data_IF_583791770393
#
_entry.id   IF_583791770393
#
_cell.length_a   1.000
_cell.length_b   1.000
_cell.length_c   1.000
_cell.angle_alpha   90.00
_cell.angle_beta   90.00
_cell.angle_gamma   90.00
#
_symmetry.space_group_name_H-M   'P 1'
#
loop_
_entity.id
_entity.type
_entity.pdbx_description
1 polymer ?
#
# COMPACT_ATOMS: atom_id res chain seq x y z
N UNK A 1 -4.82 -22.81 28.06
CA UNK A 1 -4.74 -23.60 26.83
C UNK A 1 -4.75 -23.08 25.81
N UNK A 2 -3.39 -23.21 25.08
CA UNK A 2 -3.09 -22.09 23.94
C UNK A 2 -4.28 -23.23 22.82
N UNK A 3 -4.89 -22.27 22.36
CA UNK A 3 -5.73 -23.00 20.99
C UNK A 3 -4.09 -21.93 20.05
N UNK A 4 -3.93 -23.39 19.10
CA UNK A 4 -3.19 -23.31 18.64
C UNK A 4 -3.74 -22.51 17.14
N UNK A 5 -3.11 -21.23 17.24
CA UNK A 5 -2.75 -20.30 15.47
C UNK A 5 -2.48 -20.85 14.79
N UNK A 6 -3.24 -21.91 14.05
CA UNK A 6 -3.05 -22.42 12.62
C UNK A 6 -3.51 -21.34 11.82
N UNK A 7 -2.34 -21.24 10.74
CA UNK A 7 -2.07 -20.41 9.86
C UNK A 7 -3.08 -20.60 8.82
N UNK A 8 -4.40 -19.39 9.15
CA UNK A 8 -5.20 -19.71 7.46
C UNK A 8 -4.85 -19.52 6.25
N UNK A 9 -3.52 -19.16 6.24
CA UNK A 9 -2.97 -19.37 4.89
C UNK A 9 -2.95 -21.09 4.63
N UNK A 10 -2.29 -21.79 5.07
CA UNK A 10 -2.15 -23.17 5.14
C UNK A 10 -3.88 -23.86 4.33
N UNK A 11 -4.54 -23.63 4.61
CA UNK A 11 -5.97 -24.00 3.77
C UNK A 11 -6.53 -23.07 2.56
N UNK A 12 -5.82 -22.43 2.57
CA UNK A 12 -6.28 -21.54 0.85
C UNK A 12 -5.46 -21.96 -0.14
N UNK A 13 -5.76 -22.52 -1.18
CA UNK A 13 -5.57 -22.76 -2.63
C UNK A 13 -5.62 -21.55 -3.25
N UNK A 14 -3.93 -20.40 -3.43
CA UNK A 14 -4.25 -19.44 -3.68
C UNK A 14 -3.87 -19.67 -5.32
N UNK A 15 -3.44 -20.45 -5.92
CA UNK A 15 -3.34 -20.95 -7.11
C UNK A 15 -5.12 -20.57 -7.93
N UNK A 16 -5.97 -21.53 -7.18
CA UNK A 16 -7.19 -20.80 -7.73
C UNK A 16 -8.22 -19.52 -7.60
N UNK A 17 -7.86 -19.38 -6.49
CA UNK A 17 -7.90 -17.44 -5.83
C UNK A 17 -6.94 -16.90 -7.42
N UNK A 18 -6.28 -16.86 -7.45
CA UNK A 18 -5.47 -15.93 -8.17
C UNK A 18 -6.22 -16.28 -10.24
N UNK A 19 -6.53 -17.89 -10.54
CA UNK A 19 -6.82 -18.05 -11.66
C UNK A 19 -8.10 -17.68 -11.81
N UNK A 20 -9.48 -17.66 -10.94
CA UNK A 20 -10.80 -17.35 -10.89
C UNK A 20 -11.00 -15.59 -10.59
N UNK A 21 -10.25 -15.13 -9.71
CA UNK A 21 -10.89 -13.73 -9.63
C UNK A 21 -9.40 -12.80 -9.98
N UNK A 22 -8.47 -13.30 -10.58
CA UNK A 22 -6.90 -12.72 -10.25
C UNK A 22 -7.33 -11.01 -11.48
N UNK A 23 -8.32 -11.32 -12.15
CA UNK A 23 -8.89 -10.18 -12.86
C UNK A 23 -10.40 -9.48 -12.26
N UNK A 24 -10.86 -9.69 -10.90
CA UNK A 24 -11.84 -8.98 -11.03
C UNK A 24 -11.30 -8.63 -9.59
N UNK A 25 -11.16 -7.06 -9.49
CA UNK A 25 -10.63 -6.31 -8.67
C UNK A 25 -12.03 -6.29 -7.03
N UNK A 26 -13.04 -6.06 -7.38
CA UNK A 26 -14.10 -6.41 -6.08
C UNK A 26 -14.55 -7.63 -5.96
N UNK A 27 -14.25 -8.59 -6.36
CA UNK A 27 -14.48 -9.77 -6.10
C UNK A 27 -13.05 -10.19 -5.32
N UNK A 28 -11.88 -9.75 -5.85
CA UNK A 28 -10.49 -10.23 -4.86
C UNK A 28 -10.84 -9.68 -3.54
N UNK A 29 -11.56 -8.52 -3.40
CA UNK A 29 -11.33 -7.95 -2.05
C UNK A 29 -13.01 -8.18 -1.36
N UNK A 30 -13.78 -8.51 -1.90
CA UNK A 30 -14.65 -9.50 -0.93
C UNK A 30 -14.33 -10.89 -0.77
N UNK A 31 -13.57 -11.52 -1.06
CA UNK A 31 -13.33 -12.70 -1.24
C UNK A 31 -11.76 -12.27 0.19
N UNK A 32 -11.12 -11.32 0.31
CA UNK A 32 -10.18 -11.20 1.43
C UNK A 32 -10.66 -10.94 2.30
N UNK A 33 -11.77 -9.79 2.11
CA UNK A 33 -12.79 -9.14 3.26
C UNK A 33 -13.32 -10.23 4.07
N UNK A 34 -14.20 -11.24 3.07
CA UNK A 34 -14.73 -12.35 3.67
C UNK A 34 -14.10 -13.56 4.66
N UNK A 35 -12.69 -13.32 4.25
CA UNK A 35 -11.81 -14.41 5.41
C UNK A 35 -12.03 -14.14 6.64
N UNK A 36 -12.74 -12.85 7.10
CA UNK A 36 -12.91 -12.46 8.74
C UNK A 36 -11.69 -11.76 9.09
N UNK A 37 -10.52 -12.00 8.82
CA UNK A 37 -9.38 -11.16 9.29
C UNK A 37 -8.67 -10.23 9.30
N UNK A 38 -8.10 -9.96 10.65
CA UNK A 38 -7.36 -8.25 10.68
C UNK A 38 -6.87 -7.73 9.48
N UNK A 39 -7.22 -6.85 8.47
CA UNK A 39 -6.87 -5.90 7.52
C UNK A 39 -6.61 -4.90 7.79
N UNK A 40 -5.67 -4.60 6.53
CA UNK A 40 -5.13 -3.08 6.27
C UNK A 40 -4.90 -2.93 4.98
N UNK A 41 -5.27 -1.47 4.36
CA UNK A 41 -4.61 -1.21 3.07
C UNK A 41 -3.43 -0.03 3.38
N UNK A 42 -2.93 -0.30 2.19
CA UNK A 42 -1.80 0.99 2.35
C UNK A 42 -1.64 2.26 1.22
N UNK A 43 -1.39 2.98 1.67
CA UNK A 43 -1.44 4.15 0.40
C UNK A 43 -0.20 5.30 0.92
N UNK A 44 0.08 5.65 -0.41
CA UNK A 44 0.79 6.78 -0.66
C UNK A 44 0.05 8.27 -0.81
N UNK A 45 -1.15 8.01 -1.19
CA UNK A 45 -1.74 9.23 -1.72
C UNK A 45 -1.41 9.47 -2.93
N UNK A 46 -0.77 8.72 -3.89
CA UNK A 46 -0.15 8.18 -5.20
C UNK A 46 -1.65 8.55 -5.98
N UNK A 47 -1.58 8.93 -7.24
CA UNK A 47 -2.58 8.80 -8.77
C UNK A 47 -2.90 7.37 -8.57
N UNK A 48 -4.22 7.59 -8.42
CA UNK A 48 -5.27 6.30 -8.63
C UNK A 48 -5.19 6.11 -7.49
N UNK A 49 -4.75 6.14 -6.50
CA UNK A 49 -5.13 4.78 -5.05
C UNK A 49 -6.35 5.21 -4.22
N UNK A 50 -6.78 6.03 -4.69
CA UNK A 50 -8.53 6.49 -4.01
C UNK A 50 -9.09 5.34 -4.75
N UNK A 51 -8.77 4.52 -5.85
CA UNK A 51 -9.54 3.41 -6.30
C UNK A 51 -10.00 2.36 -5.39
N UNK A 52 -8.30 2.00 -4.78
CA UNK A 52 -8.22 1.17 -4.15
C UNK A 52 -8.87 1.24 -2.72
N UNK A 53 -8.92 1.98 -2.32
CA UNK A 53 -9.46 2.98 -0.86
C UNK A 53 -10.65 2.86 -0.58
N UNK A 54 -11.71 3.16 -2.13
CA UNK A 54 -12.73 3.37 -1.96
C UNK A 54 -13.29 1.78 -2.10
N UNK A 55 -12.82 0.68 -2.95
CA UNK A 55 -13.28 -0.72 -2.64
C UNK A 55 -13.10 -1.48 -1.35
N UNK A 56 -11.88 -0.97 -0.56
CA UNK A 56 -11.58 -1.68 0.54
C UNK A 56 -12.91 -0.79 1.44
N UNK A 57 -13.28 0.26 1.33
CA UNK A 57 -13.86 1.15 2.35
C UNK A 57 -15.33 0.72 2.15
N UNK A 58 -15.77 0.23 0.53
CA UNK A 58 -17.48 -0.06 0.82
C UNK A 58 -17.13 -1.33 1.43
N UNK A 59 -16.24 -2.89 1.21
CA UNK A 59 -16.56 -3.74 1.26
C UNK A 59 -16.58 -3.94 3.18
N UNK A 60 -15.62 -3.13 3.55
CA UNK A 60 -15.65 -3.27 5.07
C UNK A 60 -15.41 -1.62 5.63
N UNK A 61 -15.70 -0.77 5.84
CA UNK A 61 -15.45 0.79 6.22
C UNK A 61 -14.71 0.68 7.47
N UNK A 62 -14.61 0.15 8.10
CA UNK A 62 -13.84 0.03 9.47
C UNK A 62 -12.30 -0.75 9.20
N UNK A 63 -11.78 -0.74 8.39
CA UNK A 63 -10.62 -1.58 7.20
C UNK A 63 -9.34 -0.12 7.98
N UNK A 64 -8.25 -0.54 8.91
CA UNK A 64 -7.45 0.48 9.14
C UNK A 64 -6.43 0.66 7.48
N UNK A 65 -6.06 2.26 7.57
CA UNK A 65 -5.85 2.45 6.23
C UNK A 65 -4.14 3.37 6.82
N UNK A 66 -3.43 2.60 6.20
CA UNK A 66 -1.72 2.84 7.01
C UNK A 66 -1.10 3.75 5.66
N UNK A 67 -0.72 5.08 6.02
CA UNK A 67 -0.18 5.99 5.31
C UNK A 67 1.42 6.30 5.76
N UNK A 68 1.91 5.56 5.51
CA UNK A 68 3.85 6.03 5.78
C UNK A 68 4.21 7.48 5.12
N UNK A 69 3.65 8.52 5.97
CA UNK A 69 3.69 10.05 5.51
C UNK A 69 5.69 10.08 6.07
N UNK A 70 6.27 9.95 4.71
CA UNK A 70 7.91 10.29 4.62
C UNK A 70 8.58 11.79 5.24
N UNK A 71 6.93 12.38 5.06
CA UNK A 71 8.03 14.07 5.33
C UNK A 71 8.48 14.56 4.24
N UNK A 72 8.27 14.20 3.28
CA UNK A 72 8.83 14.91 1.37
C UNK A 72 7.58 14.77 0.59
N UNK A 73 5.99 14.44 0.80
CA UNK A 73 4.96 15.00 0.30
C UNK A 73 5.11 16.14 -0.14
N UNK A 74 4.00 16.50 -1.01
CA UNK A 74 3.77 17.66 -1.98
C UNK A 74 2.65 18.59 -0.89
N UNK A 75 2.18 19.58 -0.96
CA UNK A 75 1.55 20.29 -0.57
C UNK A 75 -0.21 19.70 -1.10
N UNK A 76 0.20 19.17 -2.20
CA UNK A 76 -0.99 18.62 -3.48
C UNK A 76 -1.44 17.22 -2.48
N UNK A 77 -0.40 16.44 -2.65
CA UNK A 77 -0.66 15.06 -1.97
C UNK A 77 -1.22 15.37 -0.54
N UNK A 78 -0.76 16.15 0.51
CA UNK A 78 -1.41 16.67 1.72
C UNK A 78 -2.79 16.92 1.62
N UNK A 79 -3.35 17.48 0.78
CA UNK A 79 -4.83 18.22 0.62
C UNK A 79 -5.51 16.65 0.32
N UNK A 80 -4.88 16.09 -0.72
CA UNK A 80 -5.98 15.54 -1.17
C UNK A 80 -5.90 13.99 -0.53
N UNK A 81 -4.93 14.20 0.74
CA UNK A 81 -5.12 13.05 1.41
C UNK A 81 -6.52 13.22 2.57
N UNK A 82 -6.56 14.42 3.03
CA UNK A 82 -7.13 15.24 3.62
C UNK A 82 -8.38 14.73 3.08
N UNK A 83 -9.09 15.59 1.76
CA UNK A 83 -9.64 15.31 0.73
C UNK A 83 -10.65 13.77 0.58
N UNK A 84 -9.77 12.67 0.50
CA UNK A 84 -9.94 11.79 0.35
C UNK A 84 -10.32 10.80 1.36
N UNK A 85 -10.34 11.24 2.76
CA UNK A 85 -9.97 10.50 3.76
C UNK A 85 -11.31 11.06 4.42
N UNK A 86 -11.69 12.27 4.13
CA UNK A 86 -13.30 12.81 4.45
C UNK A 86 -14.38 12.32 3.57
N UNK A 87 -14.17 12.08 2.04
CA UNK A 87 -14.84 11.84 1.11
C UNK A 87 -15.53 10.74 1.48
N UNK A 88 -14.20 9.66 1.57
CA UNK A 88 -14.31 8.05 1.87
C UNK A 88 -14.52 7.64 3.23
N UNK A 89 -14.52 8.67 4.27
CA UNK A 89 -15.16 8.38 5.69
C UNK A 89 -13.73 7.54 6.44
N UNK A 90 -12.33 7.55 5.66
CA UNK A 90 -11.53 6.24 5.99
C UNK A 90 -11.03 6.38 7.69
N UNK A 91 -10.34 5.47 8.10
CA UNK A 91 -9.92 5.29 9.36
C UNK A 91 -8.86 5.44 8.92
N UNK A 92 -7.58 7.08 8.59
CA UNK A 92 -6.15 7.04 8.37
C UNK A 92 -5.67 6.66 9.64
N UNK A 93 -4.19 5.68 9.69
CA UNK A 93 -3.55 5.94 10.84
C UNK A 93 -2.22 6.33 9.68
N UNK A 94 -1.47 7.70 10.03
CA UNK A 94 -0.55 7.82 9.92
C UNK A 94 1.02 7.64 10.84
N UNK A 95 1.77 7.31 9.40
CA UNK A 95 3.15 6.66 10.49
C UNK A 95 4.14 7.56 9.75
N UNK A 96 4.42 8.00 10.75
CA UNK A 96 5.83 9.49 10.50
C UNK A 96 7.44 8.39 11.02
N UNK A 97 8.15 9.16 9.87
CA UNK A 97 9.85 8.64 10.75
C UNK A 97 9.59 9.21 12.27
N UNK A 98 11.01 8.16 12.62
CA UNK A 98 10.80 9.06 14.36
C UNK A 98 11.93 10.55 14.23
N UNK A 99 12.36 10.83 13.37
CA UNK A 99 12.89 12.27 12.91
C UNK A 99 11.98 13.12 12.26
N UNK A 100 11.49 14.52 12.56
CA UNK A 100 11.28 14.90 11.04
C UNK A 100 12.11 14.94 10.05
N UNK A 101 11.88 15.85 8.86
CA UNK A 101 12.57 16.04 8.03
C UNK A 101 13.40 17.16 8.01
N UNK A 102 13.20 18.28 9.04
CA UNK A 102 13.66 19.40 9.68
C UNK A 102 15.24 18.62 10.40
N UNK A 103 14.78 18.15 11.32
CA UNK A 103 16.00 17.19 12.16
C UNK A 103 16.85 16.47 11.23
N UNK A 104 16.08 15.72 10.20
CA UNK A 104 17.24 14.66 9.30
C UNK A 104 18.36 15.83 8.64
N UNK A 105 17.31 16.33 7.58
CA UNK A 105 17.97 17.66 6.97
C UNK A 105 19.28 18.51 7.69
N UNK A 106 19.05 18.76 8.98
CA UNK A 106 19.94 19.80 9.76
C UNK A 106 21.11 18.95 10.22
N UNK A 107 21.33 17.36 10.53
CA UNK A 107 22.29 16.92 10.96
C UNK A 107 22.64 15.54 9.92
N UNK A 108 21.87 15.40 8.65
CA UNK A 108 22.69 14.23 7.68
C UNK A 108 22.22 15.16 6.49
N UNK A 109 21.82 16.21 6.18
CA UNK A 109 22.24 16.85 4.94
C UNK A 109 20.95 16.82 4.01
N UNK A 110 20.99 17.09 2.91
CA UNK A 110 20.21 17.05 1.91
C UNK A 110 19.33 15.75 1.84
N UNK A 111 18.81 15.25 1.05
CA UNK A 111 18.18 14.15 0.53
C UNK A 111 18.88 13.35 -0.12
N UNK A 112 19.57 11.88 0.15
CA UNK A 112 20.37 11.39 -0.69
C UNK A 112 20.16 11.03 -2.00
N UNK A 113 20.79 11.13 -3.10
CA UNK A 113 20.64 10.86 -4.35
C UNK A 113 20.54 9.34 -4.38
N UNK A 114 19.62 8.77 -5.42
CA UNK A 114 19.92 7.31 -5.57
C UNK A 114 20.96 6.35 -5.53
N UNK A 115 21.75 7.12 -6.65
CA UNK A 115 23.84 6.23 -5.76
C UNK A 115 24.41 6.78 -4.74
N UNK A 116 24.06 7.07 -4.17
CA UNK A 116 24.48 8.15 -2.70
C UNK A 116 23.96 6.36 -1.73
N UNK A 117 25.62 6.16 -1.43
CA UNK A 117 25.57 4.70 -0.70
C UNK A 117 24.34 4.95 0.59
N UNK A 118 24.35 6.42 1.17
CA UNK A 118 23.13 6.99 2.59
C UNK A 118 22.07 6.58 2.17
N UNK A 119 21.75 6.58 0.81
CA UNK A 119 20.18 5.95 0.01
C UNK A 119 19.30 5.09 0.76
N UNK A 120 20.01 3.98 1.01
CA UNK A 120 19.53 2.45 1.67
C UNK A 120 19.31 2.94 3.12
N UNK A 121 19.65 3.54 3.69
CA UNK A 121 19.62 3.94 4.83
C UNK A 121 18.38 4.95 5.44
N UNK A 122 18.58 5.81 4.54
CA UNK A 122 17.38 6.93 4.41
C UNK A 122 16.01 6.12 3.76
N UNK A 123 16.03 6.03 2.84
CA UNK A 123 15.08 4.84 2.70
C UNK A 123 14.19 3.98 4.18
N UNK A 124 15.21 3.14 4.70
CA UNK A 124 15.05 2.00 5.74
C UNK A 124 14.19 3.95 7.00
N UNK A 125 14.55 4.65 7.23
CA UNK A 125 14.23 5.35 8.32
C UNK A 125 13.16 6.37 7.97
N UNK A 126 12.57 6.56 6.92
CA UNK A 126 11.92 7.56 6.42
C UNK A 126 10.37 6.09 5.77
N UNK A 127 10.45 5.02 5.24
CA UNK A 127 9.48 4.33 4.99
C UNK A 127 9.43 2.87 5.35
N UNK A 128 10.71 2.26 5.38
CA UNK A 128 10.62 0.75 5.54
C UNK A 128 10.39 0.48 7.55
N UNK A 129 10.95 1.50 8.12
CA UNK A 129 10.52 1.66 9.70
C UNK A 129 9.01 1.54 10.15
N UNK A 130 8.49 2.95 9.59
CA UNK A 130 7.50 2.78 10.05
C UNK A 130 6.31 1.95 9.47
N UNK A 131 6.45 1.22 7.90
CA UNK A 131 5.90 0.50 7.92
C UNK A 131 5.89 -0.65 8.66
N UNK A 132 7.02 -1.33 8.98
CA UNK A 132 7.33 -2.17 9.91
C UNK A 132 6.50 -2.50 11.22
N UNK A 133 6.90 -1.01 11.81
CA UNK A 133 5.94 -0.54 13.20
C UNK A 133 4.59 -0.30 12.79
N UNK A 134 3.98 -0.36 11.72
CA UNK A 134 2.52 -0.10 11.73
C UNK A 134 2.34 -1.95 10.97
N UNK A 135 2.92 -2.35 10.77
CA UNK A 135 2.31 -4.28 10.61
C UNK A 135 2.73 -4.69 12.16
N UNK A 136 3.57 -4.48 13.06
CA UNK A 136 3.78 -4.77 14.40
C UNK A 136 2.78 -4.41 15.06
N UNK A 137 2.22 -2.94 15.13
CA UNK A 137 1.25 -2.41 15.89
C UNK A 137 -0.22 -3.26 15.93
N UNK A 138 -0.61 -3.56 14.61
CA UNK A 138 -2.19 -3.71 13.62
C UNK A 138 -1.82 -5.16 13.73
N UNK A 139 -0.68 -5.42 13.72
CA UNK A 139 -0.84 -7.72 13.42
C UNK A 139 -1.86 -7.88 12.05
N UNK A 140 -1.76 -7.35 11.12
CA UNK A 140 -2.51 -7.60 9.54
C UNK A 140 -2.61 -9.30 9.60
N UNK A 141 -3.53 -9.89 8.77
CA UNK A 141 -3.35 -11.29 8.70
C UNK A 141 -3.64 -10.94 6.64
N UNK A 142 -4.25 -9.63 6.55
CA UNK A 142 -4.30 -9.25 5.04
C UNK A 142 -4.01 -8.06 4.99
N UNK A 143 -3.32 -7.89 3.66
CA UNK A 143 -2.52 -6.47 3.24
C UNK A 143 -3.22 -6.24 1.97
N UNK A 144 -4.07 -5.46 2.09
CA UNK A 144 -4.82 -4.76 0.46
C UNK A 144 -3.39 -3.55 0.16
N UNK A 145 -2.82 -4.07 -1.59
CA UNK A 145 -1.95 -2.61 -1.45
C UNK A 145 -2.46 -2.45 -3.33
N UNK A 146 -2.05 -0.81 -3.62
CA UNK A 146 -2.78 -0.53 -4.94
C UNK A 146 -1.44 -0.97 -5.66
N UNK A 147 -0.80 -2.10 -5.82
CA UNK A 147 0.55 -2.42 -7.31
C UNK A 147 -0.40 -2.60 -8.26
N UNK A 148 0.21 -2.53 -9.78
CA UNK A 148 0.49 -2.62 -10.76
C UNK A 148 1.38 -3.36 -11.82
N UNK A 149 1.39 -4.50 -12.09
CA UNK A 149 2.07 -5.27 -13.19
C UNK A 149 2.74 -4.05 -14.20
N UNK A 150 2.13 -2.89 -13.81
CA UNK A 150 2.37 -1.95 -15.64
C UNK A 150 3.48 -1.01 -14.65
N UNK A 151 4.20 -1.04 -13.05
CA UNK A 151 5.16 -0.27 -12.74
C UNK A 151 5.91 -0.42 -12.77
N UNK A 152 6.57 -2.00 -13.02
CA UNK A 152 7.66 -2.33 -12.79
C UNK A 152 8.05 -3.95 -13.83
N UNK A 153 8.96 -4.29 -14.11
CA UNK A 153 9.58 -5.37 -14.41
C UNK A 153 9.24 -6.46 -13.41
N UNK A 154 9.70 -6.25 -12.43
CA UNK A 154 9.41 -7.10 -11.06
C UNK A 154 7.68 -7.27 -11.09
N UNK A 155 7.10 -6.55 -10.89
CA UNK A 155 5.30 -6.56 -10.39
C UNK A 155 5.06 -7.36 -11.39
N UNK A 156 5.26 -7.37 -12.81
CA UNK A 156 4.54 -7.93 -13.96
C UNK A 156 4.45 -9.09 -13.63
N UNK A 157 5.55 -9.82 -12.93
CA UNK A 157 5.54 -11.39 -12.58
C UNK A 157 4.97 -11.64 -11.33
N UNK A 158 4.20 -10.63 -10.49
CA UNK A 158 3.40 -11.19 -9.13
C UNK A 158 1.92 -11.44 -9.26
N UNK A 159 1.64 -12.49 -8.76
CA UNK A 159 0.65 -12.68 -8.89
C UNK A 159 -0.60 -11.56 -8.01
N UNK A 160 -2.09 -11.32 -8.24
CA UNK A 160 -2.49 -10.90 -7.44
C UNK A 160 -3.25 -11.09 -6.01
N UNK A 161 -2.85 -12.65 -5.68
CA UNK A 161 -2.87 -12.69 -4.14
C UNK A 161 -1.80 -13.60 -4.02
N UNK A 162 -0.87 -13.15 -2.79
CA UNK A 162 0.55 -13.96 -2.76
C UNK A 162 0.41 -13.68 -1.23
N UNK A 163 1.16 -15.45 -0.25
CA UNK A 163 1.65 -15.08 0.61
C UNK A 163 3.11 -15.21 1.50
N UNK A 164 3.61 -14.37 2.03
CA UNK A 164 4.60 -14.37 2.84
C UNK A 164 5.13 -15.46 3.62
N UNK A 165 6.18 -15.58 3.97
CA UNK A 165 6.67 -16.96 5.35
C UNK A 165 5.73 -16.75 6.40
N UNK A 166 5.49 -15.18 6.90
CA UNK A 166 5.31 -15.08 8.20
C UNK A 166 3.56 -15.62 7.97
N UNK A 167 2.47 -15.50 7.32
CA UNK A 167 1.42 -15.97 6.57
C UNK A 167 0.39 -14.47 6.81
N UNK A 168 1.42 -13.45 6.20
CA UNK A 168 0.44 -12.47 5.92
C UNK A 168 0.00 -12.70 4.60
N UNK A 169 -1.05 -12.54 4.20
CA UNK A 169 -2.16 -12.33 2.85
C UNK A 169 -1.72 -11.44 1.98
N UNK A 170 -0.95 -10.95 1.26
CA UNK A 170 -0.94 -9.81 0.08
C UNK A 170 -2.22 -9.79 -0.81
N UNK A 171 -2.50 -8.74 -0.93
CA UNK A 171 -4.09 -8.70 -1.93
C UNK A 171 -3.58 -7.46 -2.90
N UNK A 172 -3.76 -7.36 -4.23
CA UNK A 172 -3.23 -6.53 -5.13
C UNK A 172 -4.49 -6.62 -6.20
N UNK A 173 -5.70 -6.00 -5.84
CA UNK A 173 -6.57 -6.43 -6.77
C UNK A 173 -6.29 -5.25 -8.37
N UNK A 174 -5.62 -4.97 -7.80
CA UNK A 174 -5.75 -3.45 -8.90
C UNK A 174 -4.39 -4.30 -10.00
N UNK A 175 -3.38 -5.03 -9.96
CA UNK A 175 -2.72 -5.39 -10.35
C UNK A 175 -2.40 -5.74 -11.80
N UNK A 176 -3.98 -6.42 -12.38
CA UNK A 176 -4.08 -6.50 -13.89
C UNK A 176 -4.53 -5.05 -14.56
N UNK A 177 -4.92 -3.92 -13.71
CA UNK A 177 -5.52 -2.70 -14.07
C UNK A 177 -4.89 -1.86 -15.18
N UNK A 178 -5.16 -1.03 -16.11
CA UNK A 178 -4.80 0.13 -16.76
C UNK A 178 -4.83 1.04 -16.53
N UNK A 179 -4.41 2.15 -16.56
CA UNK A 179 -4.73 3.62 -16.35
C UNK A 179 -6.14 3.70 -16.83
N UNK A 180 -5.99 3.37 -18.08
CA UNK A 180 -7.84 3.91 -18.33
C UNK A 180 -8.70 3.14 -17.66
N UNK A 181 -8.63 2.01 -17.36
CA UNK A 181 -9.64 0.97 -15.97
C UNK A 181 -9.73 1.67 -14.92
N UNK A 182 -8.85 2.66 -14.33
CA UNK A 182 -8.18 3.31 -13.39
C UNK A 182 -9.19 4.63 -13.34
N UNK A 183 -8.96 5.31 -14.23
CA UNK A 183 -9.36 6.68 -14.59
C UNK A 183 -10.63 6.37 -14.87
N UNK A 184 -11.78 5.83 -15.70
CA UNK A 184 -12.81 4.97 -15.94
C UNK A 184 -13.62 4.57 -14.35
N UNK A 185 -12.97 4.29 -13.76
CA UNK A 185 -13.62 3.82 -12.03
C UNK A 185 -13.49 5.40 -11.49
N UNK A 186 -12.32 5.77 -11.03
CA UNK A 186 -12.75 7.25 -10.67
C UNK A 186 -13.67 8.33 -10.70
N UNK A 187 -13.81 8.25 -12.40
CA UNK A 187 -14.96 8.84 -12.88
C UNK A 187 -16.45 8.65 -12.64
N UNK A 188 -16.44 7.54 -12.82
CA UNK A 188 -17.84 6.50 -12.18
C UNK A 188 -18.06 6.74 -10.76
N UNK A 189 -16.99 6.96 -9.95
CA UNK A 189 -17.59 6.93 -8.47
C UNK A 189 -17.40 7.87 -7.90
N UNK A 190 -16.96 9.66 -8.96
CA UNK A 190 -16.57 10.65 -8.12
C UNK A 190 -15.05 10.75 -7.40
N UNK A 191 -14.57 10.19 -7.73
CA UNK A 191 -12.99 9.72 -7.12
C UNK A 191 -11.98 11.33 -7.01
N UNK A 192 -11.70 11.72 -6.96
CA UNK A 192 -10.70 12.45 -6.70
C UNK A 192 -9.42 12.06 -6.96
N UNK A 193 -8.31 12.84 -8.09
CA UNK A 193 -7.30 12.29 -8.20
C UNK A 193 -6.12 13.22 -7.52
N UNK A 194 -4.79 12.71 -7.59
CA UNK A 194 -3.59 13.93 -7.53
C UNK A 194 -2.54 13.54 -8.10
N UNK A 195 -2.56 13.88 -9.06
CA UNK A 195 -0.87 14.07 -10.33
C UNK A 195 0.61 14.57 -9.56
N UNK A 196 0.34 15.23 -8.67
CA UNK A 196 1.16 16.37 -7.74
C UNK A 196 2.12 15.38 -6.97
N UNK A 197 2.39 14.15 -7.30
CA UNK A 197 3.09 13.35 -6.43
C UNK A 197 4.28 12.78 -6.97
N UNK A 198 5.65 13.17 -5.25
CA UNK A 198 6.93 12.67 -5.02
C UNK A 198 6.96 11.41 -4.53
N UNK A 199 7.76 10.48 -4.69
CA UNK A 199 8.40 9.59 -3.63
C UNK A 199 10.54 9.25 -3.74
N UNK A 200 10.39 10.01 -2.51
CA UNK A 200 12.01 10.23 -3.05
C UNK A 200 12.55 8.89 -2.57
N UNK A 201 12.18 8.04 -2.03
CA UNK A 201 12.48 6.75 -2.11
C UNK A 201 12.73 6.19 -3.25
N UNK A 202 11.79 6.17 -4.24
CA UNK A 202 12.06 6.01 -5.46
C UNK A 202 12.61 6.57 -6.71
N UNK A 203 13.25 7.53 -6.95
CA UNK A 203 13.19 8.94 -7.75
C UNK A 203 12.36 8.77 -9.11
N UNK A 204 13.32 8.89 -10.22
CA UNK A 204 12.55 9.04 -11.22
C UNK A 204 12.25 7.72 -11.87
N UNK A 205 12.95 6.98 -11.96
CA UNK A 205 13.26 5.38 -12.59
C UNK A 205 12.58 4.40 -11.63
N UNK A 206 11.41 5.00 -11.25
CA UNK A 206 10.05 3.73 -10.63
C UNK A 206 10.49 2.70 -9.99
N UNK A 207 11.93 2.77 -9.34
CA UNK A 207 12.31 1.39 -8.93
C UNK A 207 11.99 1.00 -7.65
N UNK A 208 11.67 -0.08 -7.11
CA UNK A 208 11.45 -0.75 -5.86
C UNK A 208 12.02 -0.42 -4.95
N UNK A 209 11.36 -0.13 -3.96
CA UNK A 209 12.20 0.76 -2.71
C UNK A 209 11.82 -0.36 -1.35
N UNK A 210 11.95 -1.91 -1.78
CA UNK A 210 12.02 -2.59 -0.89
C UNK A 210 10.83 -3.29 -0.15
N UNK A 211 9.84 -2.60 0.09
CA UNK A 211 8.62 -2.46 0.73
C UNK A 211 7.32 -3.60 0.49
N UNK A 212 7.11 -3.75 -0.82
CA UNK A 212 6.87 -5.11 -1.71
C UNK A 212 7.63 -6.69 -2.23
N UNK A 213 8.99 -6.43 -1.31
CA UNK A 213 10.14 -7.46 -1.91
C UNK A 213 10.43 -8.33 -0.73
N UNK A 214 10.36 -7.36 0.29
CA UNK A 214 10.42 -8.57 1.80
C UNK A 214 9.87 -8.58 2.92
N UNK A 215 8.39 -8.07 2.60
CA UNK A 215 7.27 -8.74 3.26
C UNK A 215 5.98 -9.54 2.36
#
# INVERSE_FOLDING_TARGET
MGTSDMSIATDIDFARINTELGRNAEGLVDWAIGLGQPSIVTTNFRPFEAVILHMVARAKPDVPVIWMDNGYNTEATYRFADEVTRQLGLRLHIYLPRRSRAHREAVDGPTPALDDPRHAAFTEEVKLEPFARALRETAPKVWFTALRATDTAVRAQMDPVSVNPDGLIKVAPLLHWSSKDLYTYCEAHGLPNNFDYVDPTKGEDNRECGLHLSH
#
